data_IF_109759416243
#
_entry.id   IF_109759416243
#
_cell.length_a   1.000
_cell.length_b   1.000
_cell.length_c   1.000
_cell.angle_alpha   90.00
_cell.angle_beta   90.00
_cell.angle_gamma   90.00
#
_symmetry.space_group_name_H-M   'P 1'
#
loop_
_entity.id
_entity.type
_entity.pdbx_description
1 polymer ?
#
# COMPACT_ATOMS: atom_id res chain seq x y z
N UNK A 1 -12.85 -7.40 -20.37
CA UNK A 1 -13.84 -6.64 -20.44
C UNK A 1 -13.43 -5.65 -19.28
N UNK A 2 -12.43 -5.54 -18.67
CA UNK A 2 -12.05 -4.19 -17.77
C UNK A 2 -11.48 -3.40 -18.36
N UNK A 3 -11.14 -2.75 -19.69
CA UNK A 3 -9.58 -2.17 -20.46
C UNK A 3 -10.52 -0.97 -21.07
N UNK A 4 -11.45 -1.00 -21.45
CA UNK A 4 -12.04 0.35 -22.42
C UNK A 4 -13.30 1.13 -21.83
N UNK A 5 -12.96 1.61 -20.63
CA UNK A 5 -13.63 2.52 -20.30
C UNK A 5 -13.38 3.51 -19.49
N UNK A 6 -12.11 3.95 -19.61
CA UNK A 6 -11.12 5.04 -19.35
C UNK A 6 -10.07 5.66 -20.70
N UNK A 7 -10.42 5.75 -21.58
CA UNK A 7 -9.12 6.32 -22.20
C UNK A 7 -9.38 6.79 -24.19
N UNK A 8 -10.11 8.40 -23.91
CA UNK A 8 -9.98 9.06 -25.53
C UNK A 8 -8.75 9.76 -25.25
N UNK A 9 -7.92 9.82 -26.27
CA UNK A 9 -6.41 10.55 -26.71
C UNK A 9 -7.04 11.99 -26.36
N UNK A 10 -6.25 12.62 -25.94
CA UNK A 10 -6.11 14.16 -26.10
C UNK A 10 -6.76 15.18 -25.07
N UNK A 11 -5.87 15.47 -23.78
CA UNK A 11 -5.94 16.66 -23.16
C UNK A 11 -4.90 17.05 -22.59
N UNK A 12 -3.97 18.06 -22.60
CA UNK A 12 -3.19 18.49 -21.76
C UNK A 12 -3.68 18.66 -20.35
N UNK A 13 -3.03 17.99 -19.11
CA UNK A 13 -3.40 18.11 -17.88
C UNK A 13 -3.26 17.00 -16.94
N UNK A 14 -2.47 15.68 -17.07
CA UNK A 14 -1.98 14.40 -16.80
C UNK A 14 -2.66 14.67 -14.45
N UNK A 15 -3.59 14.36 -14.49
CA UNK A 15 -4.58 14.36 -13.39
C UNK A 15 -5.25 13.21 -12.80
N UNK A 16 -4.54 12.15 -13.43
CA UNK A 16 -4.38 10.69 -12.46
C UNK A 16 -2.86 9.92 -12.49
N UNK A 17 -2.75 9.51 -11.39
CA UNK A 17 -1.46 8.39 -11.60
C UNK A 17 -1.94 7.69 -11.98
N UNK A 18 -0.98 7.20 -13.23
CA UNK A 18 -1.41 5.68 -13.47
C UNK A 18 -1.13 4.36 -12.42
N UNK A 19 -1.34 3.40 -12.33
CA UNK A 19 -1.63 2.49 -11.27
C UNK A 19 0.14 1.94 -11.56
N UNK A 20 1.30 1.94 -12.38
CA UNK A 20 2.34 1.66 -12.28
C UNK A 20 3.07 2.88 -11.21
N UNK A 21 2.14 4.27 -11.61
CA UNK A 21 3.03 5.10 -10.90
C UNK A 21 2.86 5.23 -9.39
N UNK A 22 1.28 5.05 -8.90
CA UNK A 22 1.09 4.80 -7.64
C UNK A 22 2.12 3.41 -6.92
N UNK A 23 2.22 2.00 -7.99
CA UNK A 23 3.00 1.01 -7.46
C UNK A 23 4.39 1.45 -7.30
N UNK A 24 5.32 2.13 -7.90
CA UNK A 24 6.51 2.92 -8.06
C UNK A 24 6.91 3.55 -6.67
N UNK A 25 5.44 4.37 -5.94
CA UNK A 25 5.42 5.76 -5.06
C UNK A 25 5.50 4.59 -3.85
N UNK A 26 4.43 3.61 -3.82
CA UNK A 26 4.37 2.65 -2.41
C UNK A 26 5.71 1.71 -2.34
N UNK A 27 6.50 1.43 -3.68
CA UNK A 27 8.23 1.16 -3.80
C UNK A 27 8.91 1.48 -2.66
N UNK A 28 8.99 2.80 -1.87
CA UNK A 28 9.47 4.05 -1.53
C UNK A 28 9.21 3.49 0.17
N UNK A 29 7.95 2.93 0.42
CA UNK A 29 7.66 2.45 1.81
C UNK A 29 8.58 1.52 2.69
N UNK A 30 8.91 1.61 3.53
CA UNK A 30 9.76 1.11 4.91
C UNK A 30 9.44 0.04 5.42
N UNK A 31 10.08 -1.45 5.08
CA UNK A 31 9.51 -2.39 5.65
C UNK A 31 10.71 -2.76 6.25
N UNK A 32 10.24 -3.73 7.17
CA UNK A 32 11.34 -4.51 8.23
C UNK A 32 11.22 -5.85 7.83
N UNK A 33 12.97 -6.36 6.95
CA UNK A 33 13.23 -7.26 6.85
C UNK A 33 14.62 -8.42 7.69
N UNK A 34 14.09 -9.53 7.87
CA UNK A 34 15.44 -10.18 9.14
C UNK A 34 16.52 -10.59 7.66
N UNK A 35 18.10 -10.51 7.47
CA UNK A 35 18.31 -10.79 6.55
C UNK A 35 19.00 -12.42 6.88
N UNK A 36 19.76 -12.96 5.77
CA UNK A 36 20.54 -14.40 6.11
C UNK A 36 21.99 -14.47 5.55
N UNK A 37 21.84 -12.60 5.61
CA UNK A 37 23.82 -12.44 5.31
C UNK A 37 24.21 -11.45 6.00
N UNK A 38 25.37 -11.26 6.13
CA UNK A 38 26.05 -10.00 6.84
C UNK A 38 26.91 -8.86 5.51
N UNK A 39 26.47 -7.60 5.39
CA UNK A 39 26.55 -6.64 4.80
C UNK A 39 26.82 -5.12 5.60
N UNK A 40 28.15 -4.98 5.84
CA UNK A 40 28.42 -3.67 6.05
C UNK A 40 27.11 -2.41 5.59
N UNK A 41 27.40 -1.24 6.24
CA UNK A 41 26.49 0.14 5.70
C UNK A 41 26.61 0.18 4.44
N UNK A 42 25.63 0.72 3.64
CA UNK A 42 25.01 0.59 2.56
C UNK A 42 24.61 2.25 2.25
N UNK A 43 25.74 3.45 1.60
CA UNK A 43 25.50 4.65 1.64
C UNK A 43 25.00 5.27 0.33
N UNK A 44 23.59 5.42 0.36
CA UNK A 44 22.94 5.79 -1.21
C UNK A 44 22.74 7.31 -1.00
N UNK A 45 22.91 7.91 -2.28
CA UNK A 45 22.02 8.95 -2.39
C UNK A 45 20.92 9.52 -1.84
N UNK A 46 19.95 8.60 -1.86
CA UNK A 46 18.53 8.65 -0.89
C UNK A 46 18.72 7.99 0.18
N UNK A 47 19.76 7.83 0.74
CA UNK A 47 20.27 7.87 2.90
C UNK A 47 20.37 6.21 2.69
N UNK A 48 21.35 5.84 3.91
CA UNK A 48 21.91 4.80 4.37
C UNK A 48 20.95 3.57 4.61
N UNK A 49 21.43 2.45 4.42
CA UNK A 49 20.96 0.99 4.64
C UNK A 49 21.56 0.33 4.95
N UNK A 50 20.54 -0.64 6.23
CA UNK A 50 22.04 -1.45 7.16
C UNK A 50 22.98 -0.63 7.67
N UNK A 51 23.56 -1.69 8.74
CA UNK A 51 23.96 -2.70 8.47
C UNK A 51 23.16 -3.97 8.21
N UNK A 52 22.96 -4.76 7.51
CA UNK A 52 22.72 -6.46 7.33
C UNK A 52 23.57 -7.29 8.69
N UNK A 53 23.18 -7.74 9.00
CA UNK A 53 23.72 -8.90 10.68
C UNK A 53 22.49 -9.96 10.01
N UNK A 54 23.05 -11.24 10.07
CA UNK A 54 22.11 -12.21 10.04
C UNK A 54 21.20 -12.64 11.10
N UNK A 55 20.10 -12.78 10.91
CA UNK A 55 18.68 -12.89 12.17
C UNK A 55 18.59 -11.65 12.66
N UNK A 56 18.95 -10.37 12.36
CA UNK A 56 18.41 -9.23 13.41
C UNK A 56 17.79 -8.45 12.23
N UNK A 57 16.66 -8.10 12.63
CA UNK A 57 15.31 -6.94 12.62
C UNK A 57 16.19 -5.55 11.92
N UNK A 58 16.20 -5.17 10.48
CA UNK A 58 16.78 -3.76 9.64
C UNK A 58 15.24 -3.48 8.63
N UNK A 59 15.90 -2.40 8.82
CA UNK A 59 14.16 -1.83 8.21
C UNK A 59 15.12 -1.30 6.78
N UNK A 60 13.96 -1.50 5.35
CA UNK A 60 14.88 -1.10 4.13
C UNK A 60 13.30 -0.76 3.03
N UNK A 61 13.68 -0.03 2.25
CA UNK A 61 12.40 0.08 1.29
C UNK A 61 12.28 -1.01 0.68
N UNK A 62 10.56 -1.07 0.44
CA UNK A 62 9.89 -2.32 -0.31
C UNK A 62 10.30 -2.44 -1.55
N UNK A 63 11.24 -1.98 -2.33
CA UNK A 63 12.01 -2.50 -3.46
C UNK A 63 13.13 -3.08 -3.29
N UNK A 64 13.81 -3.01 -2.29
CA UNK A 64 14.85 -3.64 -1.86
C UNK A 64 14.78 -5.03 -0.70
N UNK A 65 13.69 -4.60 -0.18
CA UNK A 65 13.34 -5.90 0.01
C UNK A 65 12.65 -7.16 -0.57
N UNK A 66 11.73 -6.75 -1.92
CA UNK A 66 11.26 -7.65 -2.86
C UNK A 66 12.73 -7.92 -3.20
N UNK A 67 13.34 -7.53 -4.17
CA UNK A 67 14.87 -8.04 -4.53
C UNK A 67 15.69 -9.07 -3.53
N UNK A 68 15.24 -8.73 -2.53
CA UNK A 68 16.18 -9.91 -1.02
C UNK A 68 15.63 -10.45 -1.07
N UNK A 69 14.28 -10.59 -1.36
CA UNK A 69 13.67 -11.56 -0.88
C UNK A 69 13.28 -12.63 -2.13
N UNK A 70 13.10 -12.19 -3.39
CA UNK A 70 13.56 -13.13 -4.75
C UNK A 70 14.77 -13.96 -4.70
N UNK A 71 15.84 -13.45 -3.96
CA UNK A 71 17.17 -13.96 -4.03
C UNK A 71 17.50 -14.64 -3.34
N UNK A 72 16.17 -15.27 -2.16
CA UNK A 72 16.32 -15.72 -0.84
C UNK A 72 17.03 -15.25 0.18
N UNK A 73 17.56 -14.13 0.02
CA UNK A 73 18.58 -13.11 1.10
C UNK A 73 17.44 -12.76 2.30
N UNK A 74 16.59 -12.93 2.43
CA UNK A 74 15.63 -12.04 3.92
C UNK A 74 14.51 -12.78 3.57
N UNK A 75 13.70 -12.75 5.18
CA UNK A 75 12.12 -13.03 5.38
C UNK A 75 11.35 -11.71 5.88
N UNK A 76 10.81 -10.82 4.68
CA UNK A 76 9.85 -9.99 5.31
C UNK A 76 9.19 -9.99 6.61
N UNK A 77 9.14 -9.33 7.84
CA UNK A 77 8.08 -8.87 8.62
C UNK A 77 6.94 -8.29 8.38
N UNK A 78 5.93 -8.31 8.20
CA UNK A 78 4.66 -7.98 7.85
C UNK A 78 4.04 -7.68 9.13
N UNK A 79 3.40 -6.42 9.60
CA UNK A 79 2.42 -5.81 10.46
C UNK A 79 1.40 -5.30 9.58
N UNK A 80 0.16 -6.27 9.13
CA UNK A 80 -1.00 -6.15 8.63
C UNK A 80 -1.78 -6.04 9.46
N UNK A 81 -2.02 -5.54 10.28
CA UNK A 81 -3.15 -4.86 11.47
C UNK A 81 -4.16 -3.77 10.52
N UNK A 82 -5.51 -5.06 10.15
CA UNK A 82 -6.64 -4.63 9.67
C UNK A 82 -7.80 -3.99 10.78
N UNK A 83 -8.00 -3.25 10.45
CA UNK A 83 -9.27 -2.65 11.34
C UNK A 83 -10.59 -1.69 10.63
N UNK A 84 -10.61 -2.17 9.47
CA UNK A 84 -12.52 -1.58 9.10
C UNK A 84 -12.90 -2.77 9.37
N UNK A 85 -14.34 -2.40 10.20
CA UNK A 85 -15.04 -2.47 10.76
C UNK A 85 -16.66 -2.68 10.17
N UNK A 86 -17.25 -2.81 9.80
CA UNK A 86 -18.97 -3.01 8.84
C UNK A 86 -19.39 -1.27 9.35
N UNK A 87 -18.82 -0.56 9.80
CA UNK A 87 -19.07 0.77 10.14
C UNK A 87 -19.86 1.92 9.02
N UNK A 88 -20.59 2.66 8.59
CA UNK A 88 -21.19 3.38 7.57
C UNK A 88 -20.55 4.73 7.42
N UNK A 89 -19.46 4.70 7.85
CA UNK A 89 -18.33 5.74 7.36
C UNK A 89 -17.08 5.24 6.94
N UNK A 90 -15.90 6.09 6.04
CA UNK A 90 -15.13 5.22 5.62
C UNK A 90 -13.76 5.27 7.06
N UNK A 91 -13.64 4.11 7.49
CA UNK A 91 -12.39 4.38 8.65
C UNK A 91 -10.99 4.73 7.78
N UNK A 92 -9.83 5.17 8.68
CA UNK A 92 -8.85 5.83 7.82
C UNK A 92 -7.75 4.20 7.80
N UNK A 93 -6.87 4.37 6.83
CA UNK A 93 -6.19 2.96 6.22
C UNK A 93 -5.05 3.03 6.88
N UNK A 94 -4.72 1.88 7.68
CA UNK A 94 -2.92 1.88 8.12
C UNK A 94 -2.32 2.56 7.44
N UNK A 95 -2.32 2.66 5.80
CA UNK A 95 -1.38 3.00 5.00
C UNK A 95 -2.32 3.58 3.55
N UNK A 96 -1.18 4.76 3.15
CA UNK A 96 -2.13 4.99 1.74
C UNK A 96 -1.97 3.93 0.33
N UNK A 97 -0.61 3.44 0.67
CA UNK A 97 -0.20 2.98 0.01
C UNK A 97 -0.66 1.21 0.36
N UNK A 98 -1.42 0.76 0.77
CA UNK A 98 -1.97 -0.95 1.88
C UNK A 98 -2.39 -1.59 0.39
N UNK A 99 -2.50 -1.42 -0.89
CA UNK A 99 -3.31 -2.41 -1.98
C UNK A 99 -2.04 -2.36 -2.65
N UNK A 100 -0.66 -1.94 -3.03
CA UNK A 100 0.07 -1.94 -3.45
C UNK A 100 1.45 -2.69 -2.88
N UNK A 101 1.21 -2.15 -1.37
CA UNK A 101 1.82 -2.97 -0.41
C UNK A 101 1.73 -4.61 -0.39
N UNK A 102 0.21 -5.18 0.11
CA UNK A 102 -0.08 -6.22 -0.19
C UNK A 102 0.02 -6.93 -1.26
N UNK A 103 -0.38 -6.40 -2.12
CA UNK A 103 -0.19 -6.94 -3.88
C UNK A 103 1.38 -7.07 -3.91
N UNK A 104 2.36 -6.45 -4.09
CA UNK A 104 4.22 -7.06 -3.88
C UNK A 104 4.29 -8.04 -2.84
N UNK A 105 3.89 -7.98 -1.52
CA UNK A 105 4.52 -8.71 -0.32
C UNK A 105 3.50 -10.21 -0.92
N UNK A 106 2.11 -10.32 -1.48
CA UNK A 106 1.79 -11.45 -1.15
C UNK A 106 1.99 -12.29 -2.63
N UNK A 107 2.61 -11.65 -3.69
CA UNK A 107 3.35 -12.14 -4.75
C UNK A 107 4.45 -12.54 -4.77
N UNK A 108 5.30 -11.99 -3.83
CA UNK A 108 6.72 -12.13 -3.72
C UNK A 108 7.28 -12.77 -2.25
N UNK A 109 5.87 -12.95 -1.51
CA UNK A 109 6.48 -13.38 0.22
C UNK A 109 5.48 -14.17 0.77
N UNK A 110 4.48 -14.92 0.08
CA UNK A 110 3.11 -15.40 0.37
C UNK A 110 3.78 -16.23 1.38
N UNK A 111 5.00 -16.95 1.25
CA UNK A 111 5.67 -18.06 2.05
C UNK A 111 6.23 -17.53 3.56
N UNK A 112 6.05 -16.28 3.34
CA UNK A 112 6.83 -16.04 4.81
C UNK A 112 5.81 -15.74 5.74
N UNK A 113 4.16 -15.28 4.78
CA UNK A 113 3.08 -14.92 5.42
C UNK A 113 2.05 -15.51 6.14
N UNK A 114 1.86 -15.67 7.44
CA UNK A 114 0.63 -16.82 7.52
C UNK A 114 -0.40 -16.62 6.93
N UNK A 115 -1.29 -17.62 6.67
CA UNK A 115 -2.72 -17.41 6.60
C UNK A 115 -2.64 -16.22 5.30
N UNK A 116 -1.68 -16.27 4.47
CA UNK A 116 -1.75 -15.28 3.29
C UNK A 116 -2.85 -15.34 2.88
N UNK A 117 -3.92 -16.11 2.32
CA UNK A 117 -4.61 -16.67 1.32
C UNK A 117 -5.70 -15.97 2.39
N UNK A 118 -6.12 -15.79 3.61
CA UNK A 118 -6.69 -15.26 3.91
C UNK A 118 -6.84 -13.42 4.09
N UNK A 119 -5.30 -13.37 4.18
CA UNK A 119 -5.24 -12.03 4.12
C UNK A 119 -5.29 -10.92 2.65
N UNK A 120 -5.21 -11.70 1.55
CA UNK A 120 -5.73 -12.10 0.70
C UNK A 120 -7.71 -11.24 -0.10
N UNK A 121 -7.88 -12.44 1.01
CA UNK A 121 -9.64 -11.88 1.10
C UNK A 121 -10.41 -11.19 1.87
N UNK A 122 -9.21 -10.42 3.15
CA UNK A 122 -9.49 -9.61 3.65
C UNK A 122 -9.39 -8.16 3.25
N UNK A 123 -7.80 -8.13 2.12
CA UNK A 123 -7.69 -7.30 1.57
C UNK A 123 -8.78 -6.66 0.24
N UNK A 124 -9.39 -7.97 -0.36
CA UNK A 124 -10.04 -7.85 -1.07
C UNK A 124 -11.35 -7.19 -0.59
N UNK A 125 -12.16 -8.17 0.64
CA UNK A 125 -13.51 -7.42 1.42
C UNK A 125 -13.42 -6.11 1.36
N UNK A 126 -12.50 -5.55 2.54
CA UNK A 126 -12.20 -4.48 2.65
C UNK A 126 -12.31 -3.05 1.70
N UNK A 127 -11.73 -3.66 0.51
CA UNK A 127 -11.69 -2.53 -0.96
C UNK A 127 -13.25 -2.79 -1.63
N UNK A 128 -13.72 -3.72 -1.68
CA UNK A 128 -15.19 -3.84 -2.42
C UNK A 128 -16.21 -3.22 -1.09
N UNK A 129 -16.05 -3.11 0.01
CA UNK A 129 -16.86 -2.42 0.60
C UNK A 129 -16.54 -1.14 0.73
N UNK A 130 -15.50 -0.47 0.61
CA UNK A 130 -15.24 0.75 -0.23
C UNK A 130 -15.86 1.64 -1.29
N UNK A 131 -15.59 0.80 -2.04
CA UNK A 131 -16.11 0.81 -3.46
C UNK A 131 -17.81 0.92 -3.85
N UNK A 132 -18.36 -0.13 -2.72
CA UNK A 132 -20.33 -0.34 -2.27
C UNK A 132 -20.09 1.04 -1.77
N UNK A 133 -18.92 1.80 -0.58
CA UNK A 133 -19.70 2.83 0.09
C UNK A 133 -19.81 3.75 -1.11
N UNK A 134 -18.46 3.99 -2.00
CA UNK A 134 -18.29 4.84 -2.90
C UNK A 134 -19.16 5.16 -3.68
N UNK A 135 -19.85 4.07 -4.30
CA UNK A 135 -20.87 4.40 -5.04
C UNK A 135 -22.20 4.96 -4.62
N UNK A 136 -22.56 4.16 -3.29
CA UNK A 136 -23.89 4.74 -2.41
C UNK A 136 -23.57 6.50 -2.44
N UNK A 137 -22.45 6.66 -1.50
CA UNK A 137 -21.84 8.16 -1.47
C UNK A 137 -22.43 9.02 -2.86
N UNK A 138 -22.06 8.76 -3.72
CA UNK A 138 -21.79 9.29 -5.10
C UNK A 138 -23.48 9.29 -5.48
N UNK A 139 -24.41 8.26 -5.79
CA UNK A 139 -25.14 7.95 -6.29
C UNK A 139 -26.26 9.18 -5.17
N UNK A 140 -26.13 9.04 -4.30
CA UNK A 140 -26.41 10.01 -2.88
C UNK A 140 -26.14 11.45 -3.89
N UNK A 141 -25.01 11.73 -3.45
CA UNK A 141 -24.78 13.05 -4.41
C UNK A 141 -25.94 13.67 -5.35
N UNK A 142 -25.45 12.90 -6.74
CA UNK A 142 -26.61 13.32 -7.60
C UNK A 142 -27.94 13.36 -7.43
N UNK A 143 -28.16 12.82 -6.87
CA UNK A 143 -29.71 12.61 -6.20
C UNK A 143 -30.09 14.03 -5.15
N UNK A 144 -29.29 14.41 -4.50
CA UNK A 144 -29.72 15.81 -3.50
C UNK A 144 -28.72 17.12 -3.92
N UNK A 145 -28.40 16.95 -5.46
CA UNK A 145 -27.51 18.13 -6.31
C UNK A 145 -26.86 18.92 -5.02
N UNK A 146 -26.24 18.19 -4.53
CA UNK A 146 -25.24 19.14 -3.44
C UNK A 146 -23.83 19.44 -4.22
N UNK A 147 -23.77 20.69 -4.37
CA UNK A 147 -22.48 21.27 -4.85
C UNK A 147 -21.19 21.25 -3.68
N UNK A 148 -20.90 20.52 -3.05
CA UNK A 148 -19.68 20.14 -1.82
C UNK A 148 -20.00 18.55 -1.60
N UNK A 149 -19.21 17.98 -2.25
CA UNK A 149 -18.82 16.87 -1.16
C UNK A 149 -17.36 17.17 -0.48
N UNK A 150 -17.77 16.68 0.52
CA UNK A 150 -16.21 16.60 1.60
C UNK A 150 -15.77 15.37 1.75
N UNK A 151 -14.29 15.38 1.25
CA UNK A 151 -13.47 14.13 1.04
C UNK A 151 -12.50 14.17 1.89
N UNK A 152 -13.25 13.41 3.56
CA UNK A 152 -12.23 13.61 4.47
C UNK A 152 -10.79 12.35 4.64
N UNK A 153 -9.88 12.83 3.97
CA UNK A 153 -8.82 12.55 4.44
C UNK A 153 -7.59 12.99 5.48
N UNK A 154 -8.38 11.60 6.52
CA UNK A 154 -8.11 12.20 7.82
C UNK A 154 -6.01 12.11 7.99
N UNK A 155 -5.11 12.94 7.46
CA UNK A 155 -3.85 12.81 7.84
C UNK A 155 -3.93 14.82 9.19
N UNK A 156 -4.25 14.41 10.43
CA UNK A 156 -3.52 15.52 11.10
C UNK A 156 -2.05 14.51 11.76
N UNK A 157 -1.45 14.76 11.25
CA UNK A 157 -0.24 14.50 11.61
C UNK A 157 0.44 16.18 12.34
N UNK A 158 0.35 15.95 13.80
CA UNK A 158 1.32 16.22 14.86
C UNK A 158 1.92 17.83 14.36
N UNK A 159 1.26 18.75 15.01
CA UNK A 159 2.02 20.45 15.61
C UNK A 159 1.66 20.24 16.98
N UNK A 160 1.93 19.83 17.90
CA UNK A 160 2.28 20.25 19.17
C UNK A 160 3.57 20.35 19.77
N UNK A 161 4.52 21.51 19.81
CA UNK A 161 5.43 21.41 20.72
C UNK A 161 4.91 22.00 21.41
#
# INVERSE_FOLDING_TARGET
MFRDLIGAPGSAGKQWAEPAEVEFLAEKQLVTVIPNFSLDKVYLIGGDLGSFNPGLPVQVPLWLAVNLKQRQKCRILEEIRNNERRGETFTQMPNPHYMELAKLLLNHASDNIPKADEIQMLIKDTWDTRIAKLRLSADSFVREQKAHAKVQSGSALSSAV
#
